data_IF_659976912388
#
_entry.id   IF_659976912388
#
_cell.length_a   1.000
_cell.length_b   1.000
_cell.length_c   1.000
_cell.angle_alpha   90.00
_cell.angle_beta   90.00
_cell.angle_gamma   90.00
#
_symmetry.space_group_name_H-M   'P 1'
#
loop_
_entity.id
_entity.type
_entity.pdbx_description
1 polymer ?
#
# COMPACT_ATOMS: atom_id res chain seq x y z
N UNK A 1 -11.73 10.76 23.88
CA UNK A 1 -10.25 10.91 23.07
C UNK A 1 -9.27 10.67 24.37
N UNK A 2 -8.30 10.59 24.31
CA UNK A 2 -6.82 10.40 25.37
C UNK A 2 -7.19 11.94 25.64
N UNK A 3 -6.21 12.07 27.02
CA UNK A 3 -5.96 13.77 27.33
C UNK A 3 -4.53 14.10 26.31
N UNK A 4 -4.80 14.95 25.91
CA UNK A 4 -3.58 15.64 25.18
C UNK A 4 -4.03 15.75 23.45
N UNK A 5 -4.97 14.98 23.39
CA UNK A 5 -5.51 14.81 21.67
C UNK A 5 -6.67 15.66 21.17
N UNK A 6 -6.74 16.03 20.62
CA UNK A 6 -7.87 16.35 19.68
C UNK A 6 -7.94 16.08 18.66
N UNK A 7 -9.45 16.30 17.51
CA UNK A 7 -10.45 15.58 16.52
C UNK A 7 -10.77 17.12 16.17
N UNK A 8 -10.30 17.34 14.49
CA UNK A 8 -11.02 18.02 13.87
C UNK A 8 -11.01 17.90 12.49
N UNK A 9 -11.81 18.55 12.13
CA UNK A 9 -12.11 17.85 10.25
C UNK A 9 -11.21 19.00 9.31
N UNK A 10 -10.27 18.19 8.65
CA UNK A 10 -9.44 18.96 8.26
C UNK A 10 -9.85 19.37 6.94
N UNK A 11 -10.70 18.43 6.14
CA UNK A 11 -11.35 18.19 4.64
C UNK A 11 -12.60 17.59 4.80
N UNK A 12 -13.78 18.43 4.25
CA UNK A 12 -14.92 17.58 4.12
C UNK A 12 -15.34 17.22 2.64
N UNK A 13 -14.77 18.18 1.49
CA UNK A 13 -14.62 18.08 0.16
C UNK A 13 -14.14 17.39 -0.52
N UNK A 14 -13.54 16.27 -0.07
CA UNK A 14 -12.62 14.83 -0.89
C UNK A 14 -13.17 13.56 -0.72
N UNK A 15 -14.57 13.66 -1.48
CA UNK A 15 -15.32 12.45 -1.87
C UNK A 15 -14.45 11.20 -2.33
N UNK A 16 -14.48 9.94 -1.20
CA UNK A 16 -13.90 8.67 -2.03
C UNK A 16 -12.59 8.96 -1.71
N UNK A 17 -11.79 9.85 -0.52
CA UNK A 17 -10.39 9.50 -0.38
C UNK A 17 -10.23 8.42 0.28
N UNK A 18 -8.87 8.14 -0.19
CA UNK A 18 -8.49 6.62 0.07
C UNK A 18 -6.92 6.40 1.13
N UNK A 19 -6.50 7.29 -0.03
CA UNK A 19 -4.52 6.88 0.83
C UNK A 19 -4.15 8.49 0.96
N UNK A 20 -3.25 8.61 1.88
CA UNK A 20 -2.72 9.97 1.88
C UNK A 20 -1.41 10.03 2.31
N UNK A 21 -0.80 11.32 1.95
CA UNK A 21 0.87 11.38 1.80
C UNK A 21 0.74 12.58 1.76
N UNK A 22 1.81 13.19 2.97
CA UNK A 22 2.05 14.71 2.83
C UNK A 22 2.96 14.77 1.83
N UNK A 23 3.04 16.04 1.14
CA UNK A 23 4.48 16.13 0.60
C UNK A 23 5.49 16.77 1.23
N UNK A 24 6.88 16.94 0.46
CA UNK A 24 8.19 17.69 1.48
C UNK A 24 8.21 19.15 2.01
N UNK A 25 6.68 19.77 1.66
CA UNK A 25 6.27 20.78 1.30
C UNK A 25 5.49 21.16 2.57
N UNK A 26 4.80 20.15 3.02
CA UNK A 26 3.99 19.82 4.06
C UNK A 26 2.30 20.03 3.81
N UNK A 27 2.32 20.24 1.96
CA UNK A 27 0.44 20.12 1.59
C UNK A 27 0.23 18.18 1.29
N UNK A 28 -1.04 18.22 1.17
CA UNK A 28 -1.73 16.94 1.38
C UNK A 28 -2.30 16.24 0.29
N UNK A 29 -0.97 14.88 -0.35
CA UNK A 29 -1.99 14.38 -1.21
C UNK A 29 -3.06 13.41 -1.05
N UNK A 30 -4.28 13.02 -1.46
CA UNK A 30 -4.64 12.00 -1.43
C UNK A 30 -5.59 11.41 -2.88
N UNK A 31 -5.40 10.48 -2.98
CA UNK A 31 -5.72 9.06 -3.54
C UNK A 31 -7.34 9.14 -3.92
N UNK A 32 -8.25 9.29 -4.77
CA UNK A 32 -9.58 9.33 -5.38
C UNK A 32 -9.62 7.57 -6.41
N UNK A 33 -9.33 6.87 -5.33
CA UNK A 33 -9.74 5.60 -6.76
C UNK A 33 -11.04 5.58 -7.93
N UNK A 34 -12.18 5.48 -7.07
CA UNK A 34 -12.92 5.77 -7.84
C UNK A 34 -13.39 6.91 -8.76
N UNK A 35 -12.55 8.06 -8.34
CA UNK A 35 -12.57 9.51 -9.47
C UNK A 35 -11.58 8.90 -10.26
N UNK A 36 -10.36 7.94 -10.19
CA UNK A 36 -9.20 7.72 -10.99
C UNK A 36 -8.18 9.25 -10.94
N UNK A 37 -7.87 9.72 -9.71
CA UNK A 37 -7.25 10.65 -9.58
C UNK A 37 -6.33 10.84 -8.13
N UNK A 38 -5.20 12.00 -8.31
CA UNK A 38 -4.61 12.10 -7.34
C UNK A 38 -4.97 13.89 -6.79
N UNK A 39 -5.54 14.03 -5.95
CA UNK A 39 -5.37 15.72 -5.67
C UNK A 39 -4.67 16.17 -4.16
N UNK A 40 -4.44 17.14 -4.40
CA UNK A 40 -3.22 18.09 -3.19
C UNK A 40 -4.29 18.78 -2.56
N UNK A 41 -4.13 18.95 -1.14
CA UNK A 41 -4.87 20.10 -0.51
C UNK A 41 -3.64 20.69 0.48
N UNK A 42 -3.87 21.96 0.16
CA UNK A 42 -2.93 22.93 0.29
C UNK A 42 -3.10 22.71 1.88
N UNK A 43 -1.62 22.84 2.42
CA UNK A 43 -1.94 23.13 3.84
C UNK A 43 -2.13 23.90 4.02
N UNK A 44 -3.02 24.27 5.60
CA UNK A 44 -3.50 25.23 6.43
C UNK A 44 -2.40 26.46 6.57
N UNK A 45 -2.17 27.62 6.26
CA UNK A 45 -1.95 28.66 6.61
C UNK A 45 -2.61 29.66 7.26
N UNK A 46 -3.81 29.75 7.18
CA UNK A 46 -4.45 31.15 8.28
C UNK A 46 -5.09 30.17 9.66
N UNK A 47 -4.17 29.20 9.66
CA UNK A 47 -4.90 28.50 10.76
C UNK A 47 -5.61 28.47 11.29
N UNK A 48 -6.61 28.22 10.52
CA UNK A 48 -8.44 27.67 11.22
C UNK A 48 -8.68 26.00 11.00
N UNK A 49 -7.66 25.53 10.90
CA UNK A 49 -7.17 23.66 11.01
C UNK A 49 -7.65 23.01 9.82
N UNK A 50 -8.09 24.00 8.69
CA UNK A 50 -8.17 23.45 7.57
C UNK A 50 -7.65 23.55 6.14
N UNK A 51 -7.53 22.68 4.81
CA UNK A 51 -6.85 23.56 3.83
C UNK A 51 -7.23 24.13 2.92
N UNK A 52 -6.48 25.06 2.23
CA UNK A 52 -6.42 26.08 2.16
C UNK A 52 -6.59 26.35 0.44
N UNK A 53 -6.77 24.78 0.03
CA UNK A 53 -7.22 24.61 -1.54
C UNK A 53 -6.91 23.15 -1.68
N UNK A 54 -7.80 22.84 -2.74
CA UNK A 54 -7.90 21.59 -3.58
C UNK A 54 -7.36 21.87 -5.13
N UNK A 55 -6.77 20.49 -5.28
CA UNK A 55 -6.35 21.02 -6.57
C UNK A 55 -6.11 19.56 -7.26
N UNK A 56 -6.18 19.32 -8.52
CA UNK A 56 -5.85 17.77 -9.56
C UNK A 56 -4.21 17.79 -9.68
N UNK A 57 -3.76 16.80 -9.29
CA UNK A 57 -2.25 17.13 -9.89
C UNK A 57 -2.04 15.58 -11.03
N UNK A 58 -2.82 14.61 -11.15
CA UNK A 58 -2.97 13.91 -11.65
C UNK A 58 -4.18 12.94 -12.08
N UNK A 59 -4.80 13.01 -13.17
CA UNK A 59 -5.80 12.67 -13.81
C UNK A 59 -5.74 11.19 -14.47
N UNK A 60 -7.36 10.97 -14.87
CA UNK A 60 -7.21 9.44 -16.03
C UNK A 60 -6.34 8.30 -15.53
N UNK A 61 -6.39 8.09 -13.90
CA UNK A 61 -5.77 6.88 -13.62
C UNK A 61 -6.60 5.70 -13.38
N UNK A 62 -6.05 4.47 -13.37
CA UNK A 62 -7.02 3.29 -13.28
C UNK A 62 -6.85 2.81 -11.66
N UNK A 63 -7.64 3.53 -10.43
CA UNK A 63 -7.98 2.99 -9.17
C UNK A 63 -6.92 3.21 -8.48
N UNK A 64 -6.09 4.67 -8.73
CA UNK A 64 -4.53 5.10 -7.84
C UNK A 64 -5.26 4.62 -6.09
N UNK A 65 -4.02 4.21 -5.59
CA UNK A 65 -4.12 4.15 -4.07
C UNK A 65 -2.72 4.59 -3.61
N UNK A 66 -1.54 3.63 -3.33
CA UNK A 66 -0.53 3.78 -2.95
C UNK A 66 0.25 5.23 -3.43
N UNK A 67 0.97 6.03 -2.23
CA UNK A 67 1.19 7.16 -3.32
C UNK A 67 2.75 7.40 -2.54
N UNK A 68 3.86 7.85 -3.11
CA UNK A 68 5.25 8.06 -2.18
C UNK A 68 5.85 9.07 -3.41
N UNK A 69 7.32 9.53 -2.73
CA UNK A 69 7.95 9.89 -3.32
C UNK A 69 9.42 9.58 -3.72
N UNK A 70 10.26 9.53 -4.49
CA UNK A 70 11.34 9.64 -4.43
C UNK A 70 12.38 10.47 -5.20
N UNK A 71 13.42 11.25 -4.85
CA UNK A 71 14.18 11.50 -5.93
C UNK A 71 13.44 12.64 -6.84
N UNK A 72 12.35 13.67 -6.77
CA UNK A 72 12.01 14.27 -7.40
C UNK A 72 10.46 14.06 -8.15
N UNK A 73 10.28 12.52 -8.01
CA UNK A 73 9.17 12.08 -8.63
C UNK A 73 7.94 11.68 -7.69
N UNK A 74 6.83 12.02 -8.46
CA UNK A 74 5.91 11.47 -7.41
C UNK A 74 5.31 9.73 -8.06
N UNK A 75 5.54 8.54 -7.35
CA UNK A 75 4.72 7.38 -7.71
C UNK A 75 3.54 7.28 -7.38
N UNK A 76 3.09 6.12 -8.39
CA UNK A 76 1.30 6.18 -7.81
C UNK A 76 1.54 4.97 -8.43
N UNK A 77 0.91 4.30 -7.36
CA UNK A 77 0.12 2.66 -7.30
C UNK A 77 -0.81 2.38 -8.06
N UNK A 78 -1.42 1.61 -8.88
CA UNK A 78 -2.87 1.96 -9.56
C UNK A 78 -3.41 0.66 -9.67
N UNK A 79 -4.61 -0.18 -9.90
CA UNK A 79 -4.79 -1.61 -9.80
C UNK A 79 -3.86 -2.20 -10.62
N UNK A 80 -3.33 -2.01 -12.07
CA UNK A 80 -2.99 -2.93 -12.45
C UNK A 80 -1.32 -2.53 -13.05
N UNK A 81 -0.74 -1.18 -12.79
CA UNK A 81 0.34 -0.96 -12.66
C UNK A 81 1.21 0.06 -11.41
N UNK A 82 2.65 0.28 -11.43
CA UNK A 82 2.95 1.56 -10.83
C UNK A 82 3.29 2.90 -11.83
N UNK A 83 3.45 3.90 -11.80
CA UNK A 83 3.68 4.91 -12.63
C UNK A 83 3.87 6.08 -12.12
N UNK A 84 4.96 7.33 -12.79
CA UNK A 84 5.29 7.87 -11.87
C UNK A 84 5.19 9.52 -12.72
N UNK A 85 5.36 10.19 -12.56
CA UNK A 85 5.89 11.54 -12.66
C UNK A 85 6.43 12.56 -11.69
N UNK A 86 7.21 13.27 -12.77
CA UNK A 86 7.65 14.84 -12.38
C UNK A 86 7.24 15.22 -11.52
N UNK A 87 7.65 15.68 -9.94
CA UNK A 87 6.94 16.68 -9.14
C UNK A 87 7.44 18.05 -8.47
N UNK A 88 7.29 19.19 -8.82
CA UNK A 88 7.84 19.99 -7.70
C UNK A 88 6.86 20.58 -7.27
N UNK A 89 7.17 21.63 -6.20
CA UNK A 89 5.83 22.89 -5.41
C UNK A 89 4.83 22.26 -5.86
N UNK A 90 3.87 21.19 -5.48
CA UNK A 90 2.92 20.93 -5.51
C UNK A 90 2.02 20.56 -6.56
N UNK A 91 3.20 20.24 -8.01
CA UNK A 91 2.27 20.38 -9.17
C UNK A 91 3.42 18.99 -9.49
N UNK A 92 2.90 18.29 -10.72
CA UNK A 92 3.09 17.06 -11.48
C UNK A 92 4.10 18.04 -12.81
N UNK A 93 5.19 17.50 -13.60
CA UNK A 93 5.34 17.90 -14.57
C UNK A 93 6.20 17.21 -15.60
N UNK A 94 5.30 17.00 -16.74
CA UNK A 94 5.59 16.30 -17.74
C UNK A 94 4.55 15.60 -17.92
N UNK A 95 4.58 14.57 -18.69
CA UNK A 95 4.53 13.05 -18.33
C UNK A 95 4.09 12.58 -17.66
N UNK A 96 3.10 11.60 -17.08
CA UNK A 96 2.95 10.45 -16.58
C UNK A 96 3.42 9.16 -17.43
N UNK A 97 4.10 8.95 -16.48
CA UNK A 97 4.97 7.26 -17.46
C UNK A 97 5.12 5.87 -16.93
N UNK A 98 4.80 5.08 -16.95
CA UNK A 98 4.48 3.62 -16.69
C UNK A 98 5.92 2.92 -16.43
N UNK A 99 5.80 2.38 -14.93
CA UNK A 99 7.47 1.57 -15.12
C UNK A 99 7.62 0.30 -14.50
N UNK A 100 5.97 0.23 -13.98
CA UNK A 100 5.85 -1.32 -13.55
C UNK A 100 4.34 -1.60 -14.13
N UNK A 101 4.07 -2.82 -15.37
CA UNK A 101 2.94 -2.91 -15.53
C UNK A 101 2.82 -4.41 -15.70
N UNK A 102 1.38 -4.79 -15.69
CA UNK A 102 1.28 -6.18 -15.86
C UNK A 102 1.07 -6.80 -14.78
N UNK A 103 0.47 -5.68 -13.59
CA UNK A 103 -0.15 -6.39 -11.75
C UNK A 103 -1.07 -6.92 -12.54
N UNK A 104 -1.66 -7.89 -12.11
CA UNK A 104 -2.45 -8.83 -11.78
C UNK A 104 -4.21 -7.68 -10.93
N UNK A 105 -4.96 -6.78 -11.63
CA UNK A 105 -5.66 -6.06 -11.03
C UNK A 105 -7.12 -6.81 -10.55
N UNK A 106 -7.42 -8.25 -10.70
CA UNK A 106 -8.64 -8.40 -10.59
C UNK A 106 -8.58 -9.55 -8.88
N UNK A 107 -9.75 -9.83 -8.15
CA UNK A 107 -10.09 -10.45 -7.42
C UNK A 107 -9.93 -8.93 -6.58
N UNK A 108 -10.57 -9.76 -4.76
CA UNK A 108 -11.01 -9.07 -3.55
C UNK A 108 -9.70 -7.74 -3.46
N UNK A 109 -8.57 -8.28 -3.29
CA UNK A 109 -7.77 -6.91 -2.87
C UNK A 109 -6.85 -6.30 -4.05
N UNK A 110 -7.26 -5.99 -4.81
CA UNK A 110 -6.95 -5.06 -6.04
C UNK A 110 -6.25 -3.57 -5.46
N UNK A 111 -6.49 -3.41 -4.57
CA UNK A 111 -5.32 -1.98 -4.56
C UNK A 111 -3.64 -2.33 -3.98
N UNK A 112 -2.89 -1.39 -4.53
CA UNK A 112 -1.60 -1.57 -4.06
C UNK A 112 -0.94 -0.91 -3.25
N UNK A 113 -0.42 -0.93 -1.85
CA UNK A 113 0.65 0.36 -1.61
C UNK A 113 2.03 -0.06 -1.64
N UNK A 114 2.53 1.73 -2.01
CA UNK A 114 3.79 1.33 -2.28
C UNK A 114 4.22 2.33 -1.51
N UNK A 115 6.28 2.08 -1.31
CA UNK A 115 6.50 2.96 -0.26
C UNK A 115 8.10 2.63 -0.93
N UNK A 116 9.20 3.78 -0.90
CA UNK A 116 10.57 4.02 -0.55
C UNK A 116 11.42 3.14 0.35
N UNK A 117 11.64 2.46 0.47
CA UNK A 117 12.55 2.09 1.51
C UNK A 117 13.87 2.58 1.65
N UNK A 118 14.56 2.45 3.18
CA UNK A 118 15.63 3.10 3.34
C UNK A 118 16.75 2.77 2.09
N UNK A 119 16.94 1.76 2.00
CA UNK A 119 17.74 0.98 0.38
C UNK A 119 17.39 1.89 -0.41
N UNK A 120 16.71 2.88 -0.64
CA UNK A 120 16.58 3.14 -1.89
C UNK A 120 15.23 2.48 -3.25
N UNK A 121 15.34 1.61 -2.54
CA UNK A 121 13.59 0.51 -3.34
C UNK A 121 12.72 0.54 -3.38
N UNK A 122 12.11 0.54 -4.43
CA UNK A 122 10.24 0.69 -4.20
C UNK A 122 9.90 -0.65 -4.09
N UNK A 123 9.37 -0.67 -2.95
CA UNK A 123 8.60 -2.12 -2.24
C UNK A 123 6.96 -1.78 -2.79
N UNK A 124 6.55 -2.87 -3.03
CA UNK A 124 4.97 -2.65 -3.57
C UNK A 124 4.00 -4.22 -2.52
N UNK A 125 3.35 -3.84 -1.73
CA UNK A 125 2.28 -4.57 -1.45
C UNK A 125 1.26 -5.08 -2.58
N UNK A 126 0.78 -5.89 -2.53
CA UNK A 126 -0.19 -6.73 -3.83
C UNK A 126 -1.06 -7.59 -2.50
N UNK A 127 -2.00 -7.60 -2.26
CA UNK A 127 -3.16 -8.66 -1.83
C UNK A 127 -3.53 -9.94 -2.41
N UNK A 128 -4.45 -10.46 -1.83
CA UNK A 128 -4.56 -12.03 -2.45
C UNK A 128 -5.86 -11.78 -3.34
N UNK A 129 -6.18 -12.07 -4.69
CA UNK A 129 -7.27 -12.22 -5.87
C UNK A 129 -8.58 -12.78 -4.53
N UNK A 130 -8.51 -13.40 -3.23
CA UNK A 130 -10.05 -14.29 -2.78
C UNK A 130 -9.91 -14.22 -1.32
N UNK A 131 -10.71 -14.45 -0.82
CA UNK A 131 -10.70 -14.99 1.01
C UNK A 131 -9.52 -15.57 1.31
N UNK A 132 -9.68 -17.02 0.76
CA UNK A 132 -8.47 -17.99 1.11
C UNK A 132 -8.75 -18.86 -0.67
N UNK A 133 -7.19 -18.85 -1.04
CA UNK A 133 -7.21 -20.08 -1.44
C UNK A 133 -5.63 -20.05 -2.31
N UNK A 134 -5.08 -20.68 -3.17
CA UNK A 134 -3.84 -21.00 -3.44
C UNK A 134 -3.97 -19.90 -4.80
N UNK A 135 -3.27 -18.51 -5.13
CA UNK A 135 -2.91 -17.78 -6.12
C UNK A 135 -2.69 -18.89 -7.72
N UNK A 136 -2.99 -18.11 -8.27
CA UNK A 136 -2.23 -18.56 -9.80
C UNK A 136 -1.20 -17.54 -10.07
N UNK A 137 -1.34 -16.44 -9.58
CA UNK A 137 -0.26 -15.27 -10.08
C UNK A 137 0.41 -15.68 -8.61
N UNK A 138 2.12 -16.14 -9.03
CA UNK A 138 2.74 -15.81 -7.50
C UNK A 138 3.56 -14.47 -7.10
N UNK A 139 2.69 -13.22 -7.43
CA UNK A 139 3.30 -11.76 -6.81
C UNK A 139 2.17 -11.32 -6.37
N UNK A 140 0.97 -12.13 -5.75
CA UNK A 140 -0.42 -12.10 -4.97
C UNK A 140 -0.09 -12.30 -3.92
N UNK A 141 -0.73 -11.91 -2.60
CA UNK A 141 -0.01 -11.61 -1.24
C UNK A 141 1.29 -11.43 -0.58
N UNK A 142 1.87 -11.16 -1.29
CA UNK A 142 3.29 -10.99 -1.43
C UNK A 142 3.70 -9.39 -0.75
N UNK A 143 4.71 -8.80 -0.51
CA UNK A 143 5.72 -7.86 -1.09
C UNK A 143 6.83 -7.88 -1.85
N UNK A 144 6.42 -7.12 -2.67
CA UNK A 144 7.59 -7.06 -4.00
C UNK A 144 8.43 -5.44 -4.05
N UNK A 145 9.56 -5.99 -4.42
CA UNK A 145 10.81 -5.37 -4.44
C UNK A 145 11.28 -4.82 -5.59
N UNK A 146 11.78 -3.36 -6.06
CA UNK A 146 11.97 -3.12 -7.89
C UNK A 146 12.95 -2.10 -7.15
N UNK A 147 13.76 -1.69 -8.27
CA UNK A 147 14.43 -0.30 -8.62
C UNK A 147 13.56 1.04 -8.76
N UNK A 148 14.35 1.68 -8.85
CA UNK A 148 13.02 3.56 -8.52
C UNK A 148 12.75 4.01 -10.09
N UNK A 149 13.22 2.61 -11.30
CA UNK A 149 12.95 2.79 -12.67
C UNK A 149 11.75 1.56 -12.54
N UNK A 150 11.21 1.12 -12.01
CA UNK A 150 10.38 -0.08 -12.07
C UNK A 150 11.20 -1.67 -12.35
N UNK A 151 12.69 -1.50 -13.11
CA UNK A 151 13.42 -2.56 -13.11
C UNK A 151 13.72 -3.64 -12.01
N UNK A 152 14.38 -4.60 -12.25
CA UNK A 152 14.74 -5.48 -11.18
C UNK A 152 13.79 -6.37 -10.26
N UNK A 153 12.08 -6.24 -10.95
CA UNK A 153 11.54 -6.90 -10.24
C UNK A 153 11.45 -8.17 -9.27
N UNK A 154 11.38 -8.39 -7.60
CA UNK A 154 11.60 -9.28 -7.18
C UNK A 154 10.50 -9.95 -6.07
N UNK A 155 10.32 -11.09 -5.46
CA UNK A 155 9.39 -11.26 -4.33
C UNK A 155 9.78 -10.79 -3.43
N UNK A 156 9.53 -10.24 -2.27
CA UNK A 156 10.43 -9.58 -1.36
C UNK A 156 10.27 -10.56 -0.03
N UNK A 157 8.76 -10.70 0.16
CA UNK A 157 8.21 -11.69 1.29
C UNK A 157 7.01 -12.67 0.44
N UNK A 158 6.74 -13.34 1.38
CA UNK A 158 5.03 -14.10 0.67
C UNK A 158 4.37 -14.24 2.07
N UNK A 159 2.84 -15.06 1.74
CA UNK A 159 2.06 -15.15 2.65
C UNK A 159 1.10 -14.15 3.24
N UNK A 160 1.52 -12.96 2.68
CA UNK A 160 0.94 -11.08 3.32
C UNK A 160 -0.58 -11.25 2.74
N UNK A 161 -1.29 -12.06 3.51
CA UNK A 161 -2.84 -11.63 2.65
C UNK A 161 -3.33 -10.45 2.11
N UNK A 162 -3.60 -9.56 2.63
CA UNK A 162 -3.29 -8.20 2.40
C UNK A 162 -3.06 -7.03 3.21
N UNK A 163 -1.66 -6.71 2.62
CA UNK A 163 -0.91 -5.93 3.67
C UNK A 163 -1.07 -4.36 2.71
N UNK A 164 -2.25 -3.59 3.84
CA UNK A 164 -3.02 -2.17 3.44
C UNK A 164 -1.60 -0.95 3.25
N UNK A 165 -1.42 -1.64 4.53
CA UNK A 165 -0.23 -0.50 5.28
C UNK A 165 1.23 -0.81 5.59
N UNK A 166 2.20 -0.18 5.55
CA UNK A 166 3.59 -0.72 5.88
C UNK A 166 4.46 0.96 5.89
N UNK A 167 5.24 0.54 6.92
CA UNK A 167 6.36 1.54 6.75
C UNK A 167 8.18 1.25 7.53
N UNK A 168 8.48 1.58 7.40
CA UNK A 168 9.75 1.57 8.08
C UNK A 168 10.33 1.89 9.53
N UNK A 169 10.08 1.10 10.52
CA UNK A 169 10.26 1.61 12.21
C UNK A 169 10.95 3.16 12.17
N UNK A 170 11.23 3.64 12.60
CA UNK A 170 12.48 4.84 13.06
C UNK A 170 13.11 4.25 14.59
N UNK A 171 13.17 3.20 14.92
CA UNK A 171 13.58 2.53 15.90
C UNK A 171 14.52 1.50 15.84
N UNK A 172 14.59 0.74 14.82
CA UNK A 172 15.00 -0.20 14.28
C UNK A 172 15.58 -0.77 12.91
N UNK A 173 14.93 0.32 12.17
CA UNK A 173 14.55 0.36 11.08
C UNK A 173 13.67 -1.08 9.76
N UNK A 174 12.94 -1.77 10.98
CA UNK A 174 12.12 -3.15 10.53
C UNK A 174 11.07 -2.86 9.44
N UNK A 175 11.08 -3.13 8.33
CA UNK A 175 10.01 -2.99 8.03
C UNK A 175 8.94 -3.86 8.03
N UNK A 176 7.64 -2.96 8.91
CA UNK A 176 6.28 -3.48 9.45
C UNK A 176 4.94 -3.13 8.14
N UNK A 177 4.42 -3.99 8.49
CA UNK A 177 3.60 -3.89 7.63
C UNK A 177 1.98 -4.63 8.32
N UNK A 178 0.71 -4.12 8.33
CA UNK A 178 -0.67 -4.54 8.64
C UNK A 178 -0.54 -5.11 7.67
N UNK A 179 -1.16 -6.58 8.19
CA UNK A 179 -2.04 -7.33 7.33
C UNK A 179 -3.56 -8.16 7.96
N UNK A 180 -4.52 -8.07 6.95
CA UNK A 180 -5.87 -8.10 6.95
C UNK A 180 -5.97 -10.20 7.05
N UNK A 181 -6.93 -10.54 8.24
CA UNK A 181 -7.17 -11.86 8.45
C UNK A 181 -8.25 -12.29 7.63
N UNK A 182 -8.13 -13.43 7.33
CA UNK A 182 -9.44 -13.73 6.25
C UNK A 182 -10.52 -13.25 7.07
N UNK A 183 -11.65 -14.09 5.77
CA UNK A 183 -12.96 -13.39 6.74
C UNK A 183 -13.83 -15.01 6.68
N UNK A 184 -14.95 -15.10 7.63
CA UNK A 184 -15.77 -15.98 7.74
C UNK A 184 -15.22 -17.36 8.39
N UNK A 185 -14.65 -16.92 9.53
CA UNK A 185 -14.11 -18.05 10.58
C UNK A 185 -14.66 -17.72 11.81
N UNK A 186 -16.06 -16.61 11.90
CA UNK A 186 -16.32 -15.56 13.26
C UNK A 186 -15.76 -14.36 13.57
N UNK A 187 -16.14 -13.89 14.66
CA UNK A 187 -16.00 -12.65 15.09
C UNK A 187 -14.45 -12.33 15.92
N UNK A 188 -14.15 -13.44 16.93
CA UNK A 188 -12.80 -13.51 17.04
C UNK A 188 -11.29 -13.97 16.62
N UNK A 189 -11.73 -14.48 15.58
CA UNK A 189 -10.75 -15.35 14.94
C UNK A 189 -10.91 -15.24 13.21
N UNK A 190 -9.85 -15.02 12.12
CA UNK A 190 -8.84 -14.61 13.07
C UNK A 190 -8.17 -13.42 12.93
N UNK A 191 -7.38 -12.93 14.00
CA UNK A 191 -7.02 -11.33 14.54
C UNK A 191 -6.31 -11.09 12.83
N UNK A 192 -6.38 -9.34 12.84
CA UNK A 192 -5.49 -8.75 11.84
C UNK A 192 -3.92 -8.73 12.64
N UNK A 193 -2.36 -9.04 12.03
CA UNK A 193 -1.48 -9.07 12.37
C UNK A 193 -0.78 -7.65 12.03
N UNK A 194 -0.01 -6.80 12.70
CA UNK A 194 1.49 -6.53 12.71
C UNK A 194 2.70 -7.68 12.48
N UNK A 195 3.40 -7.52 11.32
CA UNK A 195 4.50 -8.14 10.78
C UNK A 195 5.53 -7.61 10.70
N UNK A 196 6.83 -8.14 11.31
CA UNK A 196 8.06 -6.93 11.05
C UNK A 196 8.41 -8.27 9.98
N UNK A 197 8.42 -8.04 8.50
CA UNK A 197 8.70 -8.02 7.22
C UNK A 197 10.08 -8.48 7.09
N UNK A 198 10.54 -9.76 6.50
CA UNK A 198 12.10 -9.75 6.41
C UNK A 198 12.16 -10.59 5.21
N UNK A 199 12.84 -10.39 4.27
CA UNK A 199 13.57 -10.96 2.66
C UNK A 199 13.28 -12.44 2.66
N UNK A 200 12.81 -12.76 2.01
CA UNK A 200 12.41 -14.23 1.67
C UNK A 200 11.47 -15.31 2.70
N UNK A 201 11.22 -14.56 3.64
CA UNK A 201 10.16 -14.76 4.64
C UNK A 201 8.32 -15.16 4.20
N UNK A 202 7.78 -16.38 5.08
CA UNK A 202 6.29 -16.11 4.44
C UNK A 202 5.89 -16.00 5.92
N UNK A 203 4.71 -15.49 5.83
CA UNK A 203 3.76 -15.06 6.91
C UNK A 203 2.18 -15.64 6.84
N UNK A 204 2.79 -17.32 6.45
CA UNK A 204 1.32 -17.94 6.83
C UNK A 204 0.15 -18.37 5.83
N UNK A 205 -0.57 -17.47 5.01
CA UNK A 205 -1.44 -17.03 3.88
C UNK A 205 -1.14 -18.13 3.00
N UNK A 206 -1.90 -19.03 2.16
CA UNK A 206 -3.10 -19.17 2.26
C UNK A 206 -3.19 -20.58 3.56
N UNK A 207 -2.11 -20.78 3.86
CA UNK A 207 -1.96 -22.01 4.78
C UNK A 207 -2.43 -22.06 6.52
N UNK A 208 -1.71 -20.76 7.43
CA UNK A 208 -1.83 -20.69 8.27
C UNK A 208 -2.60 -19.38 8.69
N UNK A 209 -3.46 -19.01 9.85
CA UNK A 209 -3.75 -17.79 10.34
C UNK A 209 -3.57 -17.49 11.97
N UNK A 210 -3.08 -16.17 12.04
CA UNK A 210 -2.66 -15.79 13.97
C UNK A 210 -1.53 -16.60 14.19
N UNK A 211 -1.38 -16.75 15.12
CA UNK A 211 -0.20 -17.72 15.76
C UNK A 211 0.00 -19.27 15.13
N UNK A 212 0.29 -19.45 13.35
CA UNK A 212 0.32 -20.40 12.94
C UNK A 212 -0.60 -21.17 13.07
N UNK A 213 -1.80 -20.85 13.24
CA UNK A 213 -2.76 -22.00 13.64
C UNK A 213 -3.17 -22.40 11.69
N UNK A 214 -3.31 -23.84 11.83
CA UNK A 214 -3.95 -24.46 10.28
C UNK A 214 -5.15 -23.95 9.95
N UNK A 215 -5.19 -23.29 8.44
CA UNK A 215 -6.57 -22.98 7.91
C UNK A 215 -7.19 -23.93 7.78
N UNK A 216 -8.66 -24.30 8.26
CA UNK A 216 -9.59 -25.39 8.35
C UNK A 216 -9.96 -26.01 6.65
N UNK A 217 -9.62 -24.71 5.44
CA UNK A 217 -9.61 -24.88 4.05
C UNK A 217 -8.83 -25.35 3.32
N UNK A 218 -7.77 -25.38 3.70
CA UNK A 218 -6.71 -25.31 2.72
C UNK A 218 -5.84 -26.51 3.39
N UNK A 219 -6.11 -27.13 4.23
CA UNK A 219 -4.78 -27.88 4.22
C UNK A 219 -4.12 -27.98 5.31
N UNK A 220 -2.53 -29.07 4.54
CA UNK A 220 -1.34 -28.36 5.51
C UNK A 220 -0.37 -27.98 4.12
N UNK A 221 0.30 -27.00 4.47
CA UNK A 221 1.18 -26.12 3.64
C UNK A 221 2.08 -27.43 2.87
N UNK A 222 1.94 -27.85 1.24
CA UNK A 222 2.85 -28.74 0.47
C UNK A 222 4.38 -28.28 0.57
N UNK A 223 4.56 -26.81 0.92
CA UNK A 223 5.69 -26.32 0.86
C UNK A 223 6.45 -26.40 2.39
N UNK A 224 6.08 -26.77 3.31
CA UNK A 224 6.17 -26.86 4.79
C UNK A 224 7.99 -27.12 5.14
N UNK A 225 8.05 -28.51 4.56
CA UNK A 225 10.18 -28.89 4.52
C UNK A 225 10.62 -28.07 3.80
N UNK A 226 10.27 -27.01 3.08
CA UNK A 226 11.45 -26.06 2.36
C UNK A 226 11.39 -24.92 3.19
N UNK A 227 10.17 -24.50 4.16
CA UNK A 227 10.46 -23.72 5.18
C UNK A 227 11.12 -23.43 6.35
N UNK A 228 12.38 -23.74 6.53
CA UNK A 228 13.15 -24.07 7.60
C UNK A 228 13.60 -22.62 7.91
#
# INVERSE_FOLDING_TARGET
MPPGFTLQVYADDVPKARFLRFTPLGDLLVSRPHKGDVVLLRKDKNGDGRHDGLETVVDGLNRPQGIDFHQGWLYIAEREQVGRVRFDKGRAIGDYESIITGLTGDGNHWSKTLRFGPDGKLYLAQGSTCNVCVEEDQRRATMMRFNPDGSGGEIFATGLRNSVGFDWSPWDNGLYATDNGRDLLGDDFPVCELNLVEEGNFYGWPYFNDNNVPDPDMGPDPQAANRT
#
